data_IF_641961671014
#
_entry.id   IF_641961671014
#
_cell.length_a   1.000
_cell.length_b   1.000
_cell.length_c   1.000
_cell.angle_alpha   90.00
_cell.angle_beta   90.00
_cell.angle_gamma   90.00
#
_symmetry.space_group_name_H-M   'P 1'
#
loop_
_entity.id
_entity.type
_entity.pdbx_description
1 polymer ?
#
# COMPACT_ATOMS: atom_id res chain seq x y z
N UNK A 1 14.80 1.58 -4.90
CA UNK A 1 14.58 1.81 -3.97
C UNK A 1 13.42 0.03 -3.89
N UNK A 2 13.72 -0.78 -5.34
CA UNK A 2 13.19 -2.04 -5.22
C UNK A 2 14.28 -3.67 -4.94
N UNK A 3 15.05 -2.79 -4.46
CA UNK A 3 15.98 -4.08 -4.07
C UNK A 3 15.53 -4.46 -2.56
N UNK A 4 14.88 -3.99 -1.94
CA UNK A 4 14.69 -4.29 -0.64
C UNK A 4 12.94 -5.27 -0.28
N UNK A 5 12.33 -5.33 -1.14
CA UNK A 5 11.28 -5.29 -1.07
C UNK A 5 11.43 -7.20 -1.14
N UNK A 6 11.78 -8.09 -1.63
CA UNK A 6 11.87 -9.34 -1.75
C UNK A 6 12.36 -9.72 -0.14
N UNK A 7 13.21 -8.88 0.29
CA UNK A 7 13.15 -9.39 2.02
C UNK A 7 12.45 -8.84 2.92
N UNK A 8 11.23 -8.63 2.76
CA UNK A 8 9.98 -7.77 3.75
C UNK A 8 9.52 -9.13 3.56
N UNK A 9 9.33 -9.64 4.87
CA UNK A 9 8.69 -10.93 4.96
C UNK A 9 7.33 -11.15 5.84
N UNK A 10 7.06 -9.49 6.48
CA UNK A 10 5.74 -9.58 6.78
C UNK A 10 5.11 -8.63 6.02
N UNK A 11 3.57 -9.21 6.53
CA UNK A 11 2.39 -8.18 6.12
C UNK A 11 2.55 -6.46 5.51
N UNK A 12 2.31 -6.32 4.23
CA UNK A 12 2.73 -4.92 4.41
C UNK A 12 1.42 -4.20 3.67
N UNK A 13 1.60 -2.63 3.93
CA UNK A 13 0.65 -2.12 3.37
C UNK A 13 1.38 -0.99 2.48
N UNK A 14 1.44 -0.71 1.22
CA UNK A 14 2.13 0.92 0.53
C UNK A 14 0.88 1.95 0.53
N UNK A 15 0.51 2.82 1.09
CA UNK A 15 0.28 3.85 0.31
C UNK A 15 0.76 4.85 -0.06
N UNK A 16 -0.26 5.42 -1.07
CA UNK A 16 1.33 5.82 -2.15
C UNK A 16 -0.21 6.93 -2.91
N UNK A 17 0.63 8.35 -3.09
CA UNK A 17 0.24 9.40 -3.65
C UNK A 17 -0.94 9.24 -5.12
N UNK A 18 -1.66 10.08 -5.85
CA UNK A 18 -1.95 9.63 -7.13
C UNK A 18 -0.85 9.86 -7.95
N UNK A 19 -1.38 8.75 -9.22
CA UNK A 19 -0.74 9.22 -10.33
C UNK A 19 -1.03 8.26 -11.32
N UNK A 20 -0.51 9.01 -12.44
CA UNK A 20 -0.79 8.75 -13.97
C UNK A 20 -0.67 7.10 -14.30
N UNK A 21 -1.18 6.77 -15.12
CA UNK A 21 -1.68 5.62 -15.12
C UNK A 21 0.22 4.15 -15.56
N UNK A 22 0.48 5.60 -16.50
CA UNK A 22 1.93 4.85 -16.48
C UNK A 22 2.60 4.53 -15.21
N UNK A 23 2.95 5.56 -14.35
CA UNK A 23 3.95 5.31 -12.85
C UNK A 23 2.93 4.21 -12.41
N UNK A 24 1.78 4.62 -12.28
CA UNK A 24 0.62 3.30 -11.78
C UNK A 24 0.74 2.15 -11.81
N UNK A 25 1.37 1.67 -13.20
CA UNK A 25 1.77 0.76 -13.44
C UNK A 25 3.04 0.49 -12.63
N UNK A 26 4.19 0.89 -13.26
CA UNK A 26 5.70 0.61 -12.58
C UNK A 26 5.58 0.51 -11.25
N UNK A 27 4.72 1.48 -10.48
CA UNK A 27 4.18 0.87 -9.13
C UNK A 27 4.10 -0.28 -8.54
N UNK A 28 2.86 -0.68 -9.26
CA UNK A 28 2.55 -1.90 -9.03
C UNK A 28 3.73 -3.21 -9.47
N UNK A 29 4.06 -3.30 -10.19
CA UNK A 29 4.69 -4.17 -11.26
C UNK A 29 6.10 -4.26 -9.65
N UNK A 30 6.43 -2.65 -8.97
CA UNK A 30 7.77 -2.70 -8.53
C UNK A 30 7.15 -4.07 -7.17
N UNK A 31 5.74 -3.04 -6.38
CA UNK A 31 4.89 -3.73 -5.36
C UNK A 31 4.50 -5.35 -5.34
N UNK A 32 4.69 -5.89 -6.79
CA UNK A 32 4.21 -7.60 -6.74
C UNK A 32 6.07 -8.26 -6.23
N UNK A 33 7.13 -7.39 -5.73
CA UNK A 33 7.79 -7.78 -5.60
C UNK A 33 7.97 -7.93 -3.80
N UNK A 34 6.51 -7.22 -3.11
CA UNK A 34 6.62 -7.68 -1.78
C UNK A 34 5.64 -9.01 -1.84
N UNK A 35 6.20 -10.44 -0.93
CA UNK A 35 5.73 -11.40 -0.52
C UNK A 35 4.20 -11.79 -0.12
N UNK A 36 3.56 -10.90 0.75
CA UNK A 36 2.58 -10.33 1.67
C UNK A 36 2.54 -8.79 1.67
N UNK A 37 2.49 -8.15 0.22
CA UNK A 37 2.33 -6.71 0.21
C UNK A 37 0.83 -6.18 -0.60
N UNK A 38 0.51 -5.27 -0.79
CA UNK A 38 -0.17 -4.80 -1.64
C UNK A 38 -0.13 -2.86 -1.33
N UNK A 39 0.10 -2.55 -3.29
CA UNK A 39 0.09 -1.21 -3.20
C UNK A 39 -1.74 -0.18 -3.41
N UNK A 40 -1.47 0.76 -2.90
CA UNK A 40 -2.80 1.23 -3.21
C UNK A 40 -2.42 2.71 -3.47
N UNK A 41 -2.77 3.08 -4.38
CA UNK A 41 -2.47 4.78 -4.61
C UNK A 41 -4.13 5.40 -4.39
N UNK A 42 -3.75 6.39 -3.43
CA UNK A 42 -4.93 7.04 -2.93
C UNK A 42 -5.43 8.44 -4.33
N UNK A 43 -6.83 7.88 -4.78
CA UNK A 43 -7.18 9.30 -5.85
C UNK A 43 -7.09 10.36 -4.92
N UNK A 44 -6.74 11.59 -5.80
CA UNK A 44 -6.42 12.78 -5.33
C UNK A 44 -5.13 13.64 -4.29
N UNK A 45 -4.71 12.08 -4.00
CA UNK A 45 -3.74 12.71 -3.00
C UNK A 45 -2.13 12.83 -3.47
N UNK A 46 -1.68 13.37 -3.07
CA UNK A 46 -0.53 14.19 -2.87
C UNK A 46 0.23 13.20 -2.20
N UNK A 47 2.07 14.03 -1.96
CA UNK A 47 2.83 13.26 -1.01
C UNK A 47 2.24 13.41 0.30
N UNK A 48 1.61 13.94 0.70
CA UNK A 48 1.58 14.08 2.19
C UNK A 48 -0.18 13.07 2.57
N UNK A 49 -0.49 11.57 1.72
CA UNK A 49 -1.59 11.05 0.99
C UNK A 49 -2.25 11.13 2.54
N UNK A 50 -2.15 11.09 3.74
CA UNK A 50 -2.87 10.71 4.65
C UNK A 50 -3.60 12.10 5.31
N UNK A 51 -2.74 13.37 4.59
CA UNK A 51 -3.62 15.04 5.33
C UNK A 51 -4.39 15.01 3.88
N UNK A 52 -3.60 14.51 3.03
CA UNK A 52 -4.17 15.11 1.43
C UNK A 52 -6.02 14.26 1.14
N UNK A 53 -5.70 13.02 1.89
CA UNK A 53 -7.44 12.25 1.22
C UNK A 53 -7.44 11.28 2.60
N UNK A 54 -7.56 11.64 3.53
CA UNK A 54 -7.26 11.13 5.25
C UNK A 54 -8.81 10.05 5.05
N UNK A 55 -9.57 9.87 4.59
CA UNK A 55 -10.90 8.92 4.87
C UNK A 55 -10.51 8.28 3.76
N UNK A 56 -10.08 8.34 2.38
CA UNK A 56 -9.40 6.97 1.81
C UNK A 56 -8.23 6.26 2.32
N UNK A 57 -7.13 7.15 2.81
CA UNK A 57 -6.70 6.63 3.52
C UNK A 57 -6.57 5.63 4.64
N UNK A 58 -7.49 6.56 5.75
CA UNK A 58 -7.69 5.63 6.68
C UNK A 58 -8.39 4.18 6.55
N UNK A 59 -9.17 4.50 5.64
CA UNK A 59 -10.28 2.98 4.97
C UNK A 59 -9.27 1.97 4.80
N UNK A 60 -8.73 2.13 4.01
CA UNK A 60 -7.62 1.06 3.56
C UNK A 60 -6.48 0.71 4.67
N UNK A 61 -5.86 1.31 5.34
CA UNK A 61 -5.01 1.31 6.87
C UNK A 61 -6.23 0.31 7.70
N UNK A 62 -7.54 0.85 8.08
CA UNK A 62 -8.45 -0.02 8.95
C UNK A 62 -8.95 -1.55 8.26
N UNK A 63 -8.69 -1.57 7.26
CA UNK A 63 -9.31 -2.60 6.04
C UNK A 63 -7.80 -3.64 6.24
N UNK A 64 -6.64 -3.09 6.06
CA UNK A 64 -5.54 -3.70 6.04
C UNK A 64 -5.56 -4.51 7.72
N UNK A 65 -5.17 -3.09 9.03
CA UNK A 65 -5.20 -4.01 10.03
C UNK A 65 -6.13 -5.10 10.65
N UNK A 66 -7.63 -4.82 9.76
CA UNK A 66 -8.72 -5.91 10.14
C UNK A 66 -8.06 -7.15 9.58
N UNK A 67 -7.87 -7.40 8.30
CA UNK A 67 -7.33 -8.73 7.63
C UNK A 67 -6.29 -9.25 8.91
N UNK A 68 -5.26 -8.38 9.22
CA UNK A 68 -4.41 -9.14 10.08
C UNK A 68 -4.96 -9.81 11.01
N UNK A 69 -6.18 -8.68 11.78
CA UNK A 69 -6.48 -9.49 12.94
C UNK A 69 -7.41 -10.51 12.74
N UNK A 70 -7.55 -11.04 11.79
CA UNK A 70 -8.40 -12.30 11.62
C UNK A 70 -7.32 -13.16 11.02
N UNK A 71 -6.28 -13.44 10.66
CA UNK A 71 -5.20 -14.05 10.49
C UNK A 71 -4.32 -14.16 11.93
N UNK A 72 -4.67 -13.12 12.81
CA UNK A 72 -3.97 -13.63 13.62
C UNK A 72 -4.51 -14.50 15.06
N UNK A 73 -5.95 -14.64 15.00
CA UNK A 73 -6.23 -15.99 15.96
C UNK A 73 -5.81 -17.55 15.48
N UNK A 74 -4.91 -17.34 16.87
CA UNK A 74 -4.20 -18.80 16.95
C UNK A 74 -4.09 -19.21 17.89
#
# INVERSE_FOLDING_TARGET
>A
MADAFPDIECPTLVLKADADPETRAADLDLADELTDGRLVHVPDAGHCVLRDEYEAAYVELRTFLRRLSFDADY
#
